data_IF_053087038091
#
_entry.id   IF_053087038091
#
_cell.length_a   1.000
_cell.length_b   1.000
_cell.length_c   1.000
_cell.angle_alpha   90.00
_cell.angle_beta   90.00
_cell.angle_gamma   90.00
#
_symmetry.space_group_name_H-M   'P 1'
#
loop_
_entity.id
_entity.type
_entity.pdbx_description
1 polymer ?
#
# COMPACT_ATOMS: atom_id res chain seq x y z
N UNK A 1 -0.29 20.05 1.44
CA UNK A 1 0.62 18.63 1.59
C UNK A 1 -0.33 17.83 0.70
N UNK A 2 0.98 17.26 -0.55
CA UNK A 2 0.25 16.26 -1.27
C UNK A 2 1.54 15.19 -1.48
N UNK A 3 0.49 14.00 -1.14
CA UNK A 3 1.02 12.68 -0.65
C UNK A 3 0.66 11.82 -1.97
N UNK A 4 1.65 11.09 -2.47
CA UNK A 4 1.25 10.32 -3.47
C UNK A 4 1.31 8.88 -3.04
N UNK A 5 0.26 8.09 -2.63
CA UNK A 5 0.58 6.64 -3.02
C UNK A 5 0.83 5.16 -4.28
N UNK A 6 1.66 4.54 -3.96
CA UNK A 6 1.62 3.94 -5.31
C UNK A 6 2.66 2.54 -5.02
N UNK A 7 1.76 1.25 -4.99
CA UNK A 7 2.64 0.03 -5.49
C UNK A 7 3.12 0.31 -6.68
N UNK A 8 4.62 0.40 -6.78
CA UNK A 8 5.14 0.14 -8.26
C UNK A 8 5.57 -1.46 -8.48
N UNK A 9 4.91 -2.44 -8.29
CA UNK A 9 4.99 -4.03 -8.57
C UNK A 9 6.51 -3.99 -9.18
N UNK A 10 6.68 -3.85 -8.09
CA UNK A 10 8.57 -4.46 -7.89
C UNK A 10 9.32 -5.63 -7.65
N UNK A 11 8.33 -6.07 -7.14
CA UNK A 11 8.52 -7.56 -6.22
C UNK A 11 9.27 -8.40 -7.23
N UNK A 12 8.81 -8.32 -8.80
CA UNK A 12 9.47 -9.64 -9.86
C UNK A 12 10.60 -8.71 -10.49
N UNK A 13 11.19 -7.97 -9.59
CA UNK A 13 11.84 -6.97 -10.41
C UNK A 13 12.16 -6.27 -11.45
N UNK A 14 11.96 -4.88 -10.63
CA UNK A 14 12.54 -3.77 -11.89
C UNK A 14 13.84 -3.57 -13.04
N UNK A 15 12.87 -3.47 -13.75
CA UNK A 15 14.09 -3.04 -15.03
C UNK A 15 14.84 -1.65 -14.84
N UNK A 16 16.00 -0.98 -14.62
CA UNK A 16 16.87 -0.10 -14.83
C UNK A 16 15.62 1.32 -15.49
N UNK A 17 15.42 1.14 -16.73
CA UNK A 17 14.37 1.88 -17.44
C UNK A 17 12.90 2.24 -17.04
N UNK A 18 12.52 0.87 -16.73
CA UNK A 18 11.18 0.70 -15.82
C UNK A 18 11.50 1.80 -14.38
N UNK A 19 12.45 1.59 -13.56
CA UNK A 19 12.70 2.38 -12.38
C UNK A 19 12.81 3.88 -12.58
N UNK A 20 13.86 4.30 -13.61
CA UNK A 20 13.69 5.73 -13.99
C UNK A 20 12.31 6.32 -14.73
N UNK A 21 11.06 5.38 -15.59
CA UNK A 21 10.31 6.15 -15.70
C UNK A 21 9.08 6.52 -14.75
N UNK A 22 9.04 5.26 -13.61
CA UNK A 22 8.21 5.80 -12.34
C UNK A 22 9.01 6.95 -11.53
N UNK A 23 10.37 7.00 -11.41
CA UNK A 23 10.62 8.11 -10.62
C UNK A 23 10.54 9.37 -11.29
N UNK A 24 10.36 9.14 -13.03
CA UNK A 24 10.06 10.82 -13.76
C UNK A 24 8.89 11.33 -13.39
N UNK A 25 7.58 10.12 -13.52
CA UNK A 25 6.29 10.07 -13.20
C UNK A 25 6.44 10.44 -11.78
N UNK A 26 6.60 10.01 -10.51
CA UNK A 26 6.54 10.81 -9.06
C UNK A 26 6.60 12.19 -9.23
N UNK A 27 8.12 12.38 -10.22
CA UNK A 27 8.68 14.14 -10.53
C UNK A 27 7.71 14.96 -10.96
N UNK A 28 6.98 14.34 -12.09
CA UNK A 28 6.09 15.07 -12.78
C UNK A 28 4.92 15.47 -11.81
N UNK A 29 3.98 14.10 -11.38
CA UNK A 29 3.34 14.52 -10.25
C UNK A 29 3.67 15.60 -9.22
N UNK A 30 5.03 15.49 -9.00
CA UNK A 30 5.39 16.74 -7.40
C UNK A 30 4.98 16.71 -6.04
N UNK A 31 5.00 15.15 -5.40
CA UNK A 31 4.29 15.38 -4.38
C UNK A 31 5.24 15.57 -3.78
N UNK A 32 4.78 16.32 -2.35
CA UNK A 32 5.82 16.41 -1.04
C UNK A 32 6.14 14.94 -0.45
N UNK A 33 5.08 14.04 -0.13
CA UNK A 33 5.75 12.37 0.17
C UNK A 33 5.23 11.66 -0.68
N UNK A 34 6.15 10.65 -0.42
CA UNK A 34 5.67 9.39 -1.73
C UNK A 34 5.81 7.63 -0.60
N UNK A 35 4.49 7.21 -0.09
CA UNK A 35 3.94 6.02 -0.03
C UNK A 35 4.16 5.10 -1.03
N UNK A 36 5.09 3.91 -0.83
CA UNK A 36 5.44 2.96 -2.07
C UNK A 36 5.24 1.59 -1.34
N UNK A 37 4.64 0.97 -2.27
CA UNK A 37 4.85 -0.63 -1.89
C UNK A 37 5.80 -1.52 -3.10
N UNK A 38 5.76 -2.55 -2.82
CA UNK A 38 6.94 -3.01 -3.86
C UNK A 38 7.84 -2.79 -4.55
N UNK A 39 8.44 -1.79 -2.83
CA UNK A 39 9.88 -1.37 -3.48
C UNK A 39 11.12 -2.41 -3.32
N UNK A 40 11.72 -2.45 -4.44
CA UNK A 40 12.96 -3.54 -4.46
C UNK A 40 14.20 -2.94 -3.99
N UNK A 41 14.63 -3.95 -3.33
CA UNK A 41 15.23 -3.85 -2.07
C UNK A 41 17.08 -3.78 -2.92
N UNK A 42 17.99 -2.99 -2.84
CA UNK A 42 19.43 -3.05 -3.48
C UNK A 42 19.52 -2.56 -5.08
N UNK A 43 17.79 -2.26 -5.59
CA UNK A 43 17.81 -2.04 -7.05
C UNK A 43 18.16 -0.62 -7.40
N UNK A 44 18.57 0.53 -6.26
CA UNK A 44 18.81 1.56 -6.31
C UNK A 44 17.56 3.11 -6.72
N UNK A 45 16.11 1.92 -6.84
CA UNK A 45 15.42 3.13 -6.92
C UNK A 45 15.11 3.74 -5.81
N UNK A 46 15.11 3.81 -4.36
CA UNK A 46 15.25 5.04 -3.50
C UNK A 46 16.58 5.95 -3.28
N UNK A 47 17.45 5.38 -4.15
CA UNK A 47 18.62 6.20 -4.26
C UNK A 47 18.73 7.30 -5.45
N UNK A 48 17.60 6.57 -6.28
CA UNK A 48 17.33 7.40 -7.41
C UNK A 48 15.75 8.50 -6.77
N UNK A 49 15.37 8.11 -5.83
CA UNK A 49 14.49 9.41 -5.55
C UNK A 49 15.16 10.15 -4.83
N UNK A 50 15.91 9.96 -3.69
CA UNK A 50 17.39 11.02 -3.35
C UNK A 50 18.13 11.95 -3.77
N UNK A 51 18.77 11.26 -5.33
CA UNK A 51 19.31 12.02 -6.01
C UNK A 51 18.47 13.45 -6.19
N UNK A 52 16.77 13.01 -6.06
CA UNK A 52 15.99 14.19 -6.66
C UNK A 52 15.28 14.93 -5.35
N UNK A 53 16.20 14.80 -4.22
CA UNK A 53 15.73 15.26 -2.95
C UNK A 53 15.08 15.00 -2.02
N UNK A 54 14.39 13.76 -2.27
CA UNK A 54 13.57 12.97 -1.18
C UNK A 54 14.45 12.37 -0.04
N UNK A 55 14.40 12.49 1.36
CA UNK A 55 14.85 11.76 2.23
C UNK A 55 14.11 10.53 2.15
N UNK A 56 14.43 9.37 2.28
CA UNK A 56 14.20 7.60 2.35
C UNK A 56 14.21 7.40 3.65
N UNK A 57 13.06 6.44 3.76
CA UNK A 57 13.06 5.39 5.26
C UNK A 57 13.95 4.32 4.74
N UNK A 58 14.75 3.62 5.39
CA UNK A 58 15.51 2.53 5.53
C UNK A 58 14.71 1.04 5.46
N UNK A 59 13.63 0.79 4.61
CA UNK A 59 13.47 -0.61 5.09
C UNK A 59 14.52 -2.16 5.36
N UNK A 60 15.74 -1.87 4.61
CA UNK A 60 16.51 -2.77 4.69
C UNK A 60 16.51 -3.01 6.35
N UNK A 61 16.56 -2.14 7.74
CA UNK A 61 17.05 -1.69 8.70
C UNK A 61 15.83 -2.77 9.15
N UNK A 62 15.07 -3.24 8.69
CA UNK A 62 13.71 -4.06 9.30
C UNK A 62 13.85 -5.44 9.17
N UNK A 63 13.80 -6.70 10.02
CA UNK A 63 13.38 -8.08 9.58
C UNK A 63 12.70 -8.09 8.55
N UNK A 64 13.02 -9.43 7.43
CA UNK A 64 11.95 -9.59 6.11
C UNK A 64 10.80 -10.59 7.10
N UNK A 65 11.22 -11.01 8.57
CA UNK A 65 10.14 -11.83 8.68
C UNK A 65 10.37 -13.27 8.44
N UNK A 66 9.42 -14.11 8.48
CA UNK A 66 9.44 -15.51 8.24
C UNK A 66 9.23 -15.79 6.54
N UNK A 67 9.59 -14.69 5.79
CA UNK A 67 10.07 -14.97 4.29
C UNK A 67 11.10 -14.52 3.32
N UNK A 68 12.44 -15.30 4.60
CA UNK A 68 13.89 -14.56 4.04
C UNK A 68 14.24 -14.80 3.03
N UNK A 69 13.63 -15.63 1.91
CA UNK A 69 14.30 -16.33 0.30
C UNK A 69 13.92 -15.73 -0.39
N UNK A 70 12.64 -15.02 -0.84
CA UNK A 70 12.11 -15.41 -2.04
C UNK A 70 11.68 -13.52 -2.73
N UNK A 71 11.17 -12.77 -1.79
CA UNK A 71 10.67 -11.08 -2.19
C UNK A 71 11.59 -10.03 -1.97
N UNK A 72 12.51 -9.34 -2.18
CA UNK A 72 13.41 -8.53 -1.87
C UNK A 72 12.83 -7.08 -1.85
N UNK A 73 11.51 -7.26 -1.73
CA UNK A 73 10.50 -5.74 -1.82
C UNK A 73 9.99 -5.36 -0.14
N UNK A 74 9.76 -3.91 -0.23
CA UNK A 74 9.32 -3.84 0.97
C UNK A 74 8.59 -2.80 1.20
N UNK A 75 7.61 -1.87 1.71
CA UNK A 75 7.04 -0.42 1.95
C UNK A 75 8.26 0.29 2.27
N UNK A 76 7.92 1.88 1.29
CA UNK A 76 9.10 3.12 1.86
C UNK A 76 8.05 3.81 1.74
N UNK A 77 8.70 4.94 2.89
CA UNK A 77 8.13 6.44 2.36
C UNK A 77 9.90 7.16 1.75
N UNK A 78 9.17 8.30 0.86
CA UNK A 78 9.99 9.49 0.75
C UNK A 78 9.44 10.80 0.95
N UNK A 79 10.57 11.62 1.31
CA UNK A 79 9.65 12.83 1.92
C UNK A 79 10.59 13.86 1.10
N UNK A 80 10.19 15.47 0.46
CA UNK A 80 11.11 16.54 0.51
C UNK A 80 11.09 17.16 1.95
N UNK A 81 9.90 16.95 2.49
CA UNK A 81 9.78 17.83 4.12
C UNK A 81 10.82 17.15 4.66
N UNK A 82 10.60 17.74 6.04
CA UNK A 82 11.72 16.85 6.74
C UNK A 82 10.98 15.95 7.78
N UNK A 83 12.00 14.58 7.64
CA UNK A 83 11.34 13.55 8.20
C UNK A 83 11.88 12.54 9.13
N UNK A 84 11.46 12.31 10.32
CA UNK A 84 11.74 11.46 11.31
C UNK A 84 11.21 9.74 11.12
N UNK A 85 11.88 9.05 10.58
CA UNK A 85 11.48 7.28 10.28
C UNK A 85 10.87 6.54 11.95
N UNK A 86 10.11 6.08 11.86
CA UNK A 86 9.78 5.44 13.04
C UNK A 86 9.57 3.83 13.07
N UNK A 87 9.47 3.26 13.90
CA UNK A 87 9.45 1.96 14.32
C UNK A 87 7.96 1.69 13.69
N UNK A 88 8.04 0.26 13.10
CA UNK A 88 6.86 -0.25 12.37
C UNK A 88 5.80 -0.96 14.11
N UNK A 89 4.63 -0.99 13.63
CA UNK A 89 4.16 -1.68 15.09
C UNK A 89 4.28 -2.86 15.47
N UNK A 90 4.44 -2.85 16.74
CA UNK A 90 5.41 -4.44 17.22
C UNK A 90 4.03 -5.79 16.79
N UNK A 91 4.61 -7.04 16.67
CA UNK A 91 3.92 -8.10 16.00
C UNK A 91 3.45 -8.14 14.70
N UNK A 92 3.77 -7.60 13.65
CA UNK A 92 3.95 -8.07 12.20
C UNK A 92 4.33 -8.73 11.85
N UNK A 93 4.00 -9.72 11.16
CA UNK A 93 5.13 -10.80 10.51
C UNK A 93 5.60 -10.56 9.43
N UNK A 94 5.87 -9.49 8.88
CA UNK A 94 6.20 -9.18 7.90
C UNK A 94 6.36 -7.37 8.00
N UNK A 95 7.13 -7.13 9.12
CA UNK A 95 7.73 -5.43 9.54
C UNK A 95 7.92 -4.54 8.25
N UNK A 96 8.75 -5.63 6.96
CA UNK A 96 9.34 -4.34 6.35
C UNK A 96 7.98 -3.78 5.41
N UNK A 97 7.27 -4.60 5.29
CA UNK A 97 5.64 -4.22 4.53
C UNK A 97 5.29 -3.21 5.18
N UNK A 98 6.07 -2.66 6.27
CA UNK A 98 5.42 -1.62 6.89
C UNK A 98 6.44 -0.18 7.15
N UNK A 99 6.06 0.90 6.45
CA UNK A 99 7.30 1.70 6.94
C UNK A 99 6.29 3.10 7.66
N UNK A 100 6.98 3.81 8.67
CA UNK A 100 6.37 5.01 9.45
C UNK A 100 7.27 5.96 9.39
N UNK A 101 6.35 7.15 9.49
CA UNK A 101 7.34 8.29 9.42
C UNK A 101 6.79 9.59 9.95
N UNK A 102 6.97 10.01 10.50
CA UNK A 102 6.61 11.96 11.11
C UNK A 102 7.25 12.88 10.06
N UNK A 103 6.15 13.58 9.74
CA UNK A 103 6.43 14.51 8.55
C UNK A 103 5.65 15.33 9.20
N UNK A 104 5.21 16.59 9.17
CA UNK A 104 5.00 18.03 9.08
C UNK A 104 3.68 17.91 10.43
N UNK A 105 4.41 17.32 11.64
CA UNK A 105 3.10 16.81 12.40
C UNK A 105 2.77 15.75 12.34
N UNK A 106 2.52 15.30 11.17
CA UNK A 106 1.71 13.46 10.88
C UNK A 106 2.47 12.46 11.54
N UNK A 107 1.91 11.45 11.75
CA UNK A 107 2.36 10.28 11.25
C UNK A 107 1.33 9.32 10.18
N UNK A 108 2.62 9.28 9.39
CA UNK A 108 2.15 8.76 7.79
C UNK A 108 3.11 6.94 8.20
N UNK A 109 2.00 6.10 7.31
CA UNK A 109 2.52 4.81 6.92
C UNK A 109 2.30 4.56 5.69
N UNK A 110 3.20 3.55 5.23
CA UNK A 110 3.01 2.83 3.80
C UNK A 110 2.61 1.40 4.25
N UNK A 111 1.46 0.94 3.85
CA UNK A 111 1.68 -0.35 3.77
C UNK A 111 1.34 -1.19 3.02
N UNK A 112 1.72 -2.71 2.73
CA UNK A 112 1.38 -3.58 1.92
C UNK A 112 0.99 -4.62 2.46
N UNK A 113 -0.52 -4.74 2.71
CA UNK A 113 -1.04 -5.94 3.22
C UNK A 113 -0.83 -7.07 2.67
N UNK A 114 -0.23 -8.16 2.61
CA UNK A 114 -0.20 -9.45 2.59
C UNK A 114 -1.16 -10.31 1.74
N UNK A 115 -1.10 -10.13 0.25
CA UNK A 115 -2.27 -11.43 -0.36
C UNK A 115 -2.61 -12.66 -0.13
N UNK A 116 -3.57 -13.30 0.79
CA UNK A 116 -3.46 -14.57 1.55
C UNK A 116 -3.49 -15.58 0.59
N UNK A 117 -3.89 -15.28 -0.84
CA UNK A 117 -3.26 -16.59 -1.42
C UNK A 117 -1.79 -16.86 -2.07
N UNK A 118 -0.97 -15.79 -1.66
CA UNK A 118 0.79 -16.08 -2.02
C UNK A 118 1.37 -16.76 -0.50
N UNK A 119 0.69 -16.10 0.31
CA UNK A 119 1.25 -16.12 1.67
C UNK A 119 0.57 -17.18 2.30
N UNK A 120 -0.06 -17.98 2.21
CA UNK A 120 -0.73 -18.84 2.54
C UNK A 120 -0.49 -20.38 2.85
N UNK A 121 0.44 -19.94 1.69
CA UNK A 121 1.65 -21.86 1.60
C UNK A 121 2.54 -22.01 2.06
N UNK A 122 3.34 -20.58 2.65
CA UNK A 122 4.26 -20.62 3.90
C UNK A 122 4.12 -20.92 4.91
N UNK A 123 2.60 -19.55 5.55
CA UNK A 123 1.91 -19.89 6.95
C UNK A 123 1.32 -21.02 7.26
N UNK A 124 0.71 -22.20 6.26
CA UNK A 124 0.46 -23.09 6.26
C UNK A 124 1.65 -24.51 6.44
N UNK A 125 2.80 -24.06 5.54
CA UNK A 125 4.32 -25.04 5.77
C UNK A 125 4.32 -24.84 7.66
N UNK A 126 4.80 -23.10 8.05
CA UNK A 126 5.31 -22.99 9.34
C UNK A 126 3.65 -23.48 10.41
N UNK A 127 2.84 -24.08 10.24
CA UNK A 127 1.38 -24.18 11.59
C UNK A 127 1.30 -22.34 11.95
N UNK A 128 1.30 -21.33 11.15
CA UNK A 128 1.01 -20.01 11.43
C UNK A 128 -0.71 -19.77 11.18
N UNK A 129 -1.09 -19.54 13.08
CA UNK A 129 -2.62 -19.15 12.81
C UNK A 129 -2.22 -17.98 13.93
N UNK A 130 -3.38 -16.80 13.56
CA UNK A 130 -4.05 -16.47 12.46
C UNK A 130 -3.39 -16.36 10.88
N UNK A 131 -3.82 -16.35 10.22
CA UNK A 131 -3.81 -15.90 8.57
C UNK A 131 -2.77 -14.30 9.13
N UNK A 132 -1.90 -14.81 8.11
CA UNK A 132 -0.76 -13.68 7.89
C UNK A 132 -1.21 -12.14 7.75
N UNK A 133 -2.62 -12.23 6.68
CA UNK A 133 -3.06 -11.15 5.95
C UNK A 133 -3.99 -10.14 7.21
N UNK A 134 -4.17 -10.71 8.05
CA UNK A 134 -5.81 -10.66 8.74
C UNK A 134 -4.57 -10.35 10.23
N UNK A 135 -3.62 -10.62 10.29
CA UNK A 135 -3.17 -10.37 11.51
C UNK A 135 -2.02 -8.97 11.07
N UNK A 136 -1.94 -8.79 9.45
CA UNK A 136 -1.55 -7.56 9.00
C UNK A 136 -2.38 -6.33 9.22
N UNK A 137 -3.39 -6.91 8.47
CA UNK A 137 -4.97 -5.95 8.78
C UNK A 137 -4.89 -5.05 9.84
N UNK A 138 -5.02 -6.22 10.84
CA UNK A 138 -5.25 -6.24 12.36
C UNK A 138 -4.35 -5.42 12.95
N UNK A 139 -3.16 -5.11 12.91
CA UNK A 139 -1.77 -4.55 13.60
C UNK A 139 -1.71 -3.02 12.49
N UNK A 140 -1.92 -3.33 11.20
CA UNK A 140 -2.37 -1.97 10.52
C UNK A 140 -3.10 -0.13 10.87
N UNK A 141 -4.64 -1.11 11.02
CA UNK A 141 -5.31 -0.26 11.97
C UNK A 141 -5.77 0.00 13.60
N UNK A 142 -4.97 -0.91 14.04
CA UNK A 142 -4.49 -1.14 15.43
C UNK A 142 -3.87 0.23 15.75
N UNK A 143 -2.86 0.29 14.87
CA UNK A 143 -1.70 1.18 14.25
C UNK A 143 -2.68 2.68 14.36
N UNK A 144 -3.42 2.92 13.62
CA UNK A 144 -3.79 3.66 12.76
C UNK A 144 -4.89 4.28 13.74
N UNK A 145 -5.95 3.71 14.61
CA UNK A 145 -6.63 3.95 15.77
C UNK A 145 -6.07 4.43 16.90
N UNK A 146 -4.59 4.09 17.24
CA UNK A 146 -3.88 3.72 18.43
C UNK A 146 -3.22 6.09 18.45
N UNK A 147 -3.83 6.28 17.78
CA UNK A 147 -3.07 8.02 17.58
C UNK A 147 -4.02 8.79 16.24
N UNK A 148 -4.07 9.99 17.32
CA UNK A 148 -5.17 11.14 16.51
C UNK A 148 -3.50 12.05 15.55
N UNK A 149 -3.85 11.92 14.43
CA UNK A 149 -2.69 12.41 13.77
C UNK A 149 -2.16 11.58 12.67
N UNK A 150 -2.83 10.32 13.16
CA UNK A 150 -2.50 9.18 11.90
C UNK A 150 -2.97 9.18 10.33
N UNK A 151 -2.11 8.87 9.48
CA UNK A 151 -1.95 8.45 8.09
C UNK A 151 -1.67 7.70 7.93
N UNK A 152 -2.98 6.24 7.17
CA UNK A 152 -2.31 4.93 6.91
C UNK A 152 -2.81 4.79 5.28
N UNK A 153 -1.58 4.95 4.29
CA UNK A 153 -2.03 4.50 2.58
C UNK A 153 -1.32 2.98 2.54
N UNK A 154 -2.01 2.44 1.46
CA UNK A 154 -1.40 1.31 0.96
C UNK A 154 -1.59 0.64 -0.07
N UNK A 155 -1.53 -0.46 -0.28
CA UNK A 155 -2.12 -1.73 -1.00
C UNK A 155 -2.86 -2.74 -0.10
N UNK A 156 -3.65 -2.93 0.07
CA UNK A 156 -4.84 -3.50 1.13
C UNK A 156 -5.22 -4.82 0.98
N UNK A 157 -4.71 -4.92 -0.33
CA UNK A 157 -5.23 -6.27 -1.03
C UNK A 157 -6.27 -6.86 -0.74
N UNK A 158 -7.37 -5.75 -0.40
CA UNK A 158 -8.61 -5.64 0.15
C UNK A 158 -9.25 -5.31 -0.92
N UNK A 159 -9.89 -5.55 -2.02
CA UNK A 159 -10.80 -4.86 -3.13
C UNK A 159 -12.21 -4.60 -2.10
N UNK A 160 -13.13 -3.61 -2.40
CA UNK A 160 -14.19 -3.55 -1.83
C UNK A 160 -14.12 -3.29 -0.93
N UNK A 161 -13.66 -2.34 0.44
CA UNK A 161 -13.78 -2.11 1.58
C UNK A 161 -15.77 -1.79 1.82
N UNK A 162 -16.34 -0.91 0.51
CA UNK A 162 -17.55 -0.35 0.18
C UNK A 162 -18.36 -0.74 -0.43
N UNK A 163 -18.40 -1.62 -1.13
CA UNK A 163 -19.06 -2.13 -2.27
C UNK A 163 -20.03 -3.29 -1.67
N UNK A 164 -21.81 -3.60 -1.39
CA UNK A 164 -21.89 -4.28 -0.76
C UNK A 164 -22.11 -5.38 0.03
N UNK A 165 -21.05 -5.16 0.96
CA UNK A 165 -20.89 -5.98 2.18
C UNK A 165 -20.01 -7.61 1.79
N UNK A 166 -20.13 -7.74 0.32
CA UNK A 166 -19.23 -8.24 -0.33
C UNK A 166 -17.78 -7.83 -0.50
N UNK A 167 -17.01 -8.74 0.47
CA UNK A 167 -15.49 -8.88 0.01
C UNK A 167 -15.08 -9.67 -1.34
N UNK A 168 -15.00 -8.96 -1.97
CA UNK A 168 -14.59 -9.60 -3.56
C UNK A 168 -13.28 -9.75 -3.37
N UNK A 169 -12.39 -10.83 -3.44
CA UNK A 169 -11.21 -10.53 -3.12
C UNK A 169 -10.31 -11.13 -2.52
N UNK A 170 -8.99 -10.94 -1.92
CA UNK A 170 -8.24 -12.03 -1.29
C UNK A 170 -8.56 -12.72 -0.05
N UNK A 171 -9.82 -13.48 -0.17
CA UNK A 171 -10.55 -13.41 1.42
C UNK A 171 -9.36 -15.19 2.01
N UNK A 172 -9.27 -14.59 3.80
CA UNK A 172 -8.46 -15.66 4.51
C UNK A 172 -8.88 -17.10 3.77
N UNK A 173 -8.01 -18.14 3.74
CA UNK A 173 -8.25 -19.29 3.33
C UNK A 173 -9.09 -19.76 4.48
N UNK A 174 -9.11 -19.71 5.32
CA UNK A 174 -9.61 -20.76 6.75
C UNK A 174 -11.16 -19.88 6.84
N UNK A 175 -12.42 -20.16 7.06
CA UNK A 175 -13.82 -19.74 7.56
C UNK A 175 -13.66 -18.50 8.85
N UNK A 176 -12.80 -19.31 9.73
CA UNK A 176 -12.95 -18.82 10.97
C UNK A 176 -11.81 -17.36 10.75
N UNK A 177 -10.94 -17.31 9.99
CA UNK A 177 -9.81 -15.93 9.88
C UNK A 177 -10.64 -15.04 8.38
N UNK A 178 -11.51 -15.35 7.60
CA UNK A 178 -12.45 -14.84 7.20
C UNK A 178 -13.55 -14.17 7.86
N UNK A 179 -14.40 -14.52 8.29
CA UNK A 179 -15.01 -14.24 10.02
C UNK A 179 -14.37 -12.73 11.05
N UNK A 180 -13.11 -13.34 10.99
CA UNK A 180 -12.50 -12.15 11.63
C UNK A 180 -12.14 -11.50 10.64
N UNK A 181 -11.80 -11.46 9.50
CA UNK A 181 -11.85 -10.09 8.59
C UNK A 181 -12.37 -9.73 8.45
N UNK A 182 -13.69 -9.94 8.01
CA UNK A 182 -15.24 -9.55 7.82
C UNK A 182 -15.45 -8.27 9.46
N UNK A 183 -15.02 -9.02 10.13
CA UNK A 183 -15.21 -7.74 11.93
C UNK A 183 -14.39 -6.97 11.91
N UNK A 184 -12.94 -7.06 11.64
CA UNK A 184 -12.13 -5.83 11.10
C UNK A 184 -12.86 -4.59 9.90
N UNK A 185 -12.78 -5.62 8.67
CA UNK A 185 -13.48 -4.27 7.95
C UNK A 185 -14.66 -3.76 8.49
N UNK A 186 -15.41 -4.40 8.83
CA UNK A 186 -17.07 -4.21 9.68
C UNK A 186 -16.54 -2.98 10.50
N UNK A 187 -15.69 -2.87 11.50
CA UNK A 187 -15.17 -2.08 12.62
C UNK A 187 -14.39 -1.22 12.32
N UNK A 188 -13.83 -1.33 10.89
CA UNK A 188 -13.13 0.07 10.08
C UNK A 188 -14.19 0.81 9.84
N UNK A 189 -15.43 0.44 8.90
CA UNK A 189 -16.37 1.28 8.26
C UNK A 189 -17.22 1.77 9.13
N UNK A 190 -17.53 1.28 10.44
CA UNK A 190 -18.32 1.74 11.91
C UNK A 190 -17.57 2.74 12.40
N UNK A 191 -16.13 2.95 12.28
CA UNK A 191 -15.40 3.80 13.27
C UNK A 191 -15.94 5.12 13.11
N UNK A 192 -16.46 5.87 14.28
CA UNK A 192 -15.90 7.51 14.09
C UNK A 192 -15.00 7.98 14.28
N UNK A 193 -13.62 7.30 14.31
CA UNK A 193 -12.68 7.91 14.73
C UNK A 193 -12.18 8.02 13.55
N UNK A 194 -11.89 7.32 12.06
CA UNK A 194 -11.55 6.52 11.69
C UNK A 194 -12.35 7.42 10.01
N UNK A 195 -11.80 8.00 8.95
CA UNK A 195 -12.32 8.49 7.57
C UNK A 195 -11.28 7.91 6.74
N UNK A 196 -12.66 6.87 5.63
CA UNK A 196 -11.85 6.22 4.44
C UNK A 196 -11.64 7.44 3.21
N UNK A 197 -10.60 7.78 3.14
CA UNK A 197 -10.17 9.27 1.95
C UNK A 197 -11.07 8.14 0.61
N UNK A 198 -10.83 7.45 0.40
CA UNK A 198 -10.87 6.98 -0.92
C UNK A 198 -12.44 6.72 -1.48
N UNK A 199 -13.47 6.94 -0.37
CA UNK A 199 -14.76 5.97 -0.02
C UNK A 199 -15.60 6.62 -1.06
N UNK A 200 -15.17 7.60 -1.44
CA UNK A 200 -16.43 8.54 -2.67
C UNK A 200 -15.73 8.49 -4.21
N UNK A 201 -14.55 7.94 -3.79
CA UNK A 201 -14.07 7.70 -5.67
C UNK A 201 -14.51 6.21 -6.25
N UNK A 202 -14.70 5.16 -5.23
CA UNK A 202 -15.39 3.76 -4.66
C UNK A 202 -16.64 3.97 -5.40
N UNK A 203 -17.54 5.09 -4.92
CA UNK A 203 -18.69 4.96 -5.42
C UNK A 203 -19.35 5.70 -6.88
N UNK A 204 -18.19 6.18 -7.19
CA UNK A 204 -18.53 7.21 -7.88
C UNK A 204 -18.25 6.99 -9.70
N UNK A 205 -16.94 5.75 -9.46
CA UNK A 205 -15.86 5.71 -10.34
C UNK A 205 -16.25 3.70 -10.34
N UNK A 206 -16.91 3.11 -12.17
CA UNK A 206 -16.22 2.15 -12.69
C UNK A 206 -14.74 1.65 -12.24
N UNK A 207 -13.52 2.48 -12.72
CA UNK A 207 -12.45 2.14 -13.00
C UNK A 207 -11.84 1.87 -11.40
N UNK A 208 -11.17 0.75 -11.90
CA UNK A 208 -10.60 0.41 -10.57
C UNK A 208 -9.20 0.56 -10.42
N UNK A 209 -8.82 0.74 -8.94
CA UNK A 209 -7.50 0.96 -8.82
C UNK A 209 -6.20 0.17 -9.56
N UNK A 210 -6.63 -1.35 -9.26
CA UNK A 210 -5.96 -2.28 -10.01
C UNK A 210 -6.61 -2.43 -11.19
N UNK A 211 -5.98 -3.41 -11.69
CA UNK A 211 -6.55 -4.08 -13.09
C UNK A 211 -5.24 -4.96 -13.56
N UNK A 212 -5.47 -6.16 -13.87
CA UNK A 212 -4.60 -7.29 -14.86
C UNK A 212 -5.36 -7.49 -15.17
N UNK A 213 -4.57 -6.88 -16.72
CA UNK A 213 -5.14 -7.27 -18.43
C UNK A 213 -4.62 -8.18 -18.78
N UNK A 214 -3.90 -9.59 -18.39
CA UNK A 214 -3.34 -10.47 -18.77
C UNK A 214 -2.72 -11.33 -17.71
N UNK A 215 -2.85 -12.67 -18.26
CA UNK A 215 -2.69 -14.17 -17.38
C UNK A 215 -4.10 -14.69 -17.66
N UNK A 216 -3.94 -16.47 -16.49
CA UNK A 216 -5.53 -17.07 -16.31
C UNK A 216 -6.58 -16.20 -15.85
N UNK A 217 -6.77 -14.67 -15.51
CA UNK A 217 -7.50 -14.69 -14.88
C UNK A 217 -7.64 -12.58 -15.45
N UNK A 218 -7.81 -12.57 -16.49
CA UNK A 218 -7.69 -11.29 -17.36
C UNK A 218 -8.72 -9.94 -16.56
N UNK A 219 -9.53 -10.58 -16.15
CA UNK A 219 -10.48 -9.75 -15.08
C UNK A 219 -10.59 -9.37 -14.09
N UNK A 220 -9.45 -9.56 -13.19
CA UNK A 220 -9.37 -9.42 -11.90
C UNK A 220 -9.09 -7.62 -11.54
N UNK A 221 -9.89 -7.20 -11.26
CA UNK A 221 -10.16 -5.38 -11.17
C UNK A 221 -10.51 -5.70 -9.87
N UNK A 222 -10.16 -4.52 -8.80
CA UNK A 222 -10.50 -4.05 -7.71
C UNK A 222 -9.88 -2.52 -7.36
N UNK A 223 -10.37 -2.49 -6.26
CA UNK A 223 -10.25 -1.16 -5.75
C UNK A 223 -8.97 -1.45 -4.49
N UNK A 224 -7.61 -1.75 -4.48
CA UNK A 224 -6.40 -2.40 -3.57
C UNK A 224 -6.04 -1.07 -2.85
N UNK A 225 -5.77 -0.33 -3.41
CA UNK A 225 -5.27 0.58 -3.11
C UNK A 225 -6.34 2.23 -1.90
N UNK A 226 -5.76 2.13 -0.69
CA UNK A 226 -6.65 2.82 0.19
C UNK A 226 -5.93 3.86 1.05
N UNK A 227 -6.19 4.91 1.59
CA UNK A 227 -6.16 5.75 2.28
C UNK A 227 -6.97 6.09 3.61
N UNK A 228 -6.35 5.60 4.61
CA UNK A 228 -7.56 6.39 5.93
C UNK A 228 -7.07 6.89 6.90
N UNK A 229 -7.56 8.27 7.09
CA UNK A 229 -7.43 9.04 8.08
C UNK A 229 -7.75 8.83 9.68
N UNK A 230 -7.13 9.05 10.75
CA UNK A 230 -7.46 9.31 11.72
C UNK A 230 -7.31 10.29 12.17
N UNK A 231 -7.23 11.58 11.25
CA UNK A 231 -7.26 13.02 11.50
C UNK A 231 -8.68 13.89 11.05
N UNK A 232 -9.58 13.87 12.16
CA UNK A 232 -10.51 14.48 11.88
C UNK A 232 -10.55 16.15 11.43
N UNK A 233 -9.29 16.80 11.76
CA UNK A 233 -9.21 18.50 11.87
C UNK A 233 -8.45 18.53 10.61
N UNK A 234 -7.85 17.58 9.84
CA UNK A 234 -7.58 18.30 8.23
C UNK A 234 -8.88 17.39 7.23
N UNK A 235 -8.36 18.26 6.65
CA UNK A 235 -9.90 17.68 4.90
C UNK A 235 -8.36 17.24 4.51
N UNK A 236 -8.69 16.26 3.44
CA UNK A 236 -8.37 15.85 2.60
C UNK A 236 -9.03 15.45 1.12
N UNK A 237 -8.58 16.00 -0.22
CA UNK A 237 -9.05 15.22 -1.41
C UNK A 237 -8.18 14.19 -2.07
N UNK A 238 -8.65 13.15 -2.18
CA UNK A 238 -8.29 11.71 -2.99
C UNK A 238 -8.70 11.89 -4.61
N UNK A 239 -7.49 11.68 -5.45
CA UNK A 239 -7.86 10.95 -6.57
C UNK A 239 -6.89 10.10 -7.24
N UNK A 240 -7.42 8.93 -8.19
CA UNK A 240 -6.70 8.03 -8.41
C UNK A 240 -5.92 8.44 -10.11
N UNK A 241 -4.66 8.68 -10.11
CA UNK A 241 -4.14 8.99 -11.51
C UNK A 241 -3.70 7.75 -12.39
N UNK A 242 -5.33 7.32 -13.11
CA UNK A 242 -4.90 6.12 -13.98
C UNK A 242 -4.12 5.99 -15.03
N UNK A 243 -4.36 7.37 -15.87
CA UNK A 243 -2.98 7.69 -16.64
C UNK A 243 -1.62 7.00 -16.33
N UNK A 244 -1.34 7.12 -15.28
CA UNK A 244 -0.48 6.53 -14.68
C UNK A 244 0.00 4.86 -14.09
N UNK A 245 -0.99 4.16 -14.49
CA UNK A 245 -1.47 2.75 -14.54
C UNK A 245 -1.26 2.40 -15.81
N UNK A 246 -0.25 1.44 -15.61
CA UNK A 246 0.50 0.31 -17.05
C UNK A 246 -0.48 0.81 -17.93
N UNK A 247 -0.15 1.49 -18.71
CA UNK A 247 0.02 1.13 -20.73
C UNK A 247 1.02 0.56 -20.55
N UNK A 248 0.69 -0.49 -21.70
CA UNK A 248 2.03 -1.72 -22.31
C UNK A 248 2.49 -0.41 -23.29
N UNK A 249 3.61 -0.61 -23.19
CA UNK A 249 4.51 0.03 -24.57
C UNK A 249 4.10 -0.46 -25.97
N UNK A 250 4.88 -0.51 -27.03
CA UNK A 250 4.58 -0.46 -27.95
C UNK A 250 5.39 -2.31 -28.57
N UNK A 251 6.28 -2.67 -27.41
CA UNK A 251 6.44 -4.41 -27.35
C UNK A 251 5.35 -4.80 -26.64
N UNK A 252 4.53 -4.29 -25.70
CA UNK A 252 3.81 -5.16 -25.00
C UNK A 252 4.27 -4.90 -23.68
N UNK A 253 5.06 -4.66 -23.06
CA UNK A 253 5.62 -4.63 -21.87
C UNK A 253 4.97 -3.46 -21.05
N UNK A 254 5.12 -3.58 -19.29
CA UNK A 254 4.49 -3.14 -18.69
C UNK A 254 5.16 -1.66 -18.50
N UNK A 255 4.98 -0.50 -18.79
CA UNK A 255 5.38 0.60 -18.92
C UNK A 255 5.67 1.04 -17.04
N UNK A 256 4.75 0.83 -16.23
CA UNK A 256 4.22 1.45 -14.91
C UNK A 256 3.84 0.06 -14.12
N UNK A 257 3.41 0.24 -13.13
CA UNK A 257 2.56 -0.48 -12.28
C UNK A 257 0.88 -0.74 -13.03
N UNK A 258 1.03 -1.78 -12.53
CA UNK A 258 -0.94 -2.21 -12.64
C UNK A 258 -1.46 -1.44 -11.63
N UNK A 259 -1.05 -0.94 -10.93
CA UNK A 259 -1.78 0.13 -9.78
C UNK A 259 -1.90 1.59 -10.30
N UNK A 260 -3.23 2.46 -9.93
CA UNK A 260 -3.48 3.88 -10.35
C UNK A 260 -2.48 3.53 -9.25
N UNK A 261 -1.69 5.02 -8.90
CA UNK A 261 -1.08 5.96 -8.01
C UNK A 261 -2.59 6.81 -6.99
N UNK A 262 -2.64 7.00 -5.74
CA UNK A 262 -3.75 7.58 -5.45
C UNK A 262 -3.07 8.87 -5.19
N UNK A 263 -3.33 9.89 -5.49
CA UNK A 263 -2.54 11.49 -4.86
C UNK A 263 -3.78 12.03 -4.14
N UNK A 264 -3.07 12.46 -2.90
CA UNK A 264 -4.22 12.67 -1.54
C UNK A 264 -3.56 14.42 -1.23
N UNK A 265 -4.39 15.37 -1.16
CA UNK A 265 -4.42 16.91 -0.95
C UNK A 265 -4.77 17.23 0.00
N UNK A 266 -3.82 17.50 0.94
CA UNK A 266 -4.12 17.79 2.81
C UNK A 266 -4.13 19.53 2.60
N UNK A 267 -5.09 20.00 3.39
CA UNK A 267 -4.95 21.84 3.44
C UNK A 267 -4.75 21.97 4.72
#
# INVERSE_FOLDING_TARGET
MRILNWNIHGASGIRPAKQAEIIAAILHVSPDVVLLQEVPLGAGFLEGLAAHGYATTEPDKHPIGLWENKKKNAAAIASRLPMTELSPPEGLRFPRLFSVARIGGLEIASCHIPNASGFNSVAKKLGLTPDIKVTHLERALAWLDGGQGRLLAGDFNEPDFFRDGRAIGFEATRAADRDRQRTIVDGLMNSDSITHLCGHLHAKSDEPSHWIKSGPHPDRKGWFDHALSANKGRAWSATYLHELRSSRDEEGKERYSDHSPLLLVGS
#
